data_IF_038632446699
#
_entry.id   IF_038632446699
#
_cell.length_a   1.000
_cell.length_b   1.000
_cell.length_c   1.000
_cell.angle_alpha   90.00
_cell.angle_beta   90.00
_cell.angle_gamma   90.00
#
_symmetry.space_group_name_H-M   'P 1'
#
loop_
_entity.id
_entity.type
_entity.pdbx_description
1 polymer ?
#
# COMPACT_ATOMS: atom_id res chain seq x y z
N UNK A 1 11.33 35.33 -21.98
CA UNK A 1 11.04 34.13 -21.81
C UNK A 1 12.14 33.85 -20.98
N UNK A 2 11.49 33.71 -19.57
CA UNK A 2 11.96 32.81 -18.52
C UNK A 2 11.10 31.58 -17.84
N UNK A 3 11.95 30.95 -18.06
CA UNK A 3 11.68 29.40 -17.41
C UNK A 3 12.91 29.16 -16.71
N UNK A 4 12.41 29.24 -15.06
CA UNK A 4 13.18 28.62 -14.21
C UNK A 4 13.61 27.57 -14.22
N UNK A 5 14.68 27.09 -14.62
CA UNK A 5 15.84 25.72 -14.78
C UNK A 5 15.59 25.45 -12.90
N UNK A 6 14.55 25.34 -12.46
CA UNK A 6 14.78 24.77 -11.03
C UNK A 6 14.53 23.16 -11.21
N UNK A 7 15.55 22.24 -10.83
CA UNK A 7 15.86 20.92 -10.45
C UNK A 7 14.95 21.17 -9.70
N UNK A 8 13.67 20.73 -9.37
CA UNK A 8 12.55 20.29 -8.31
C UNK A 8 12.85 19.16 -7.20
N UNK A 9 13.64 20.27 -6.19
CA UNK A 9 13.74 19.38 -5.09
C UNK A 9 12.06 18.48 -4.75
N UNK A 10 12.39 17.44 -5.03
CA UNK A 10 11.35 16.04 -5.25
C UNK A 10 11.15 16.24 -3.48
N UNK A 11 9.92 16.70 -2.83
CA UNK A 11 9.68 16.68 -1.93
C UNK A 11 8.75 15.49 -1.75
N UNK A 12 9.12 14.71 -0.67
CA UNK A 12 8.34 13.31 -0.69
C UNK A 12 6.97 14.02 0.12
N UNK A 13 6.02 13.47 -0.40
CA UNK A 13 4.32 13.69 0.48
C UNK A 13 4.90 13.02 2.01
N UNK A 14 4.05 14.35 2.60
CA UNK A 14 3.77 14.05 4.00
C UNK A 14 2.39 13.69 4.05
N UNK A 15 2.12 12.86 5.57
CA UNK A 15 1.08 12.41 5.04
C UNK A 15 0.00 12.27 6.22
N UNK A 16 0.36 13.80 6.75
CA UNK A 16 -0.13 14.52 7.88
C UNK A 16 -1.36 14.51 8.52
N UNK A 17 -2.30 14.05 8.16
CA UNK A 17 -4.01 14.28 8.60
C UNK A 17 -4.77 13.73 7.64
N UNK A 18 -6.15 13.93 7.72
CA UNK A 18 -7.42 13.92 7.03
C UNK A 18 -7.26 14.26 5.58
N UNK A 19 -6.89 15.56 5.52
CA UNK A 19 -6.64 16.02 4.03
C UNK A 19 -5.55 14.97 2.95
N UNK A 20 -4.62 14.39 3.45
CA UNK A 20 -3.77 13.55 2.82
C UNK A 20 -4.76 12.59 2.57
N UNK A 21 -6.10 11.93 2.87
CA UNK A 21 -6.63 11.07 2.05
C UNK A 21 -7.06 11.41 0.94
N UNK A 22 -7.89 12.62 0.78
CA UNK A 22 -8.00 13.78 -0.36
C UNK A 22 -7.08 14.41 -1.24
N UNK A 23 -6.18 14.05 -1.01
CA UNK A 23 -4.72 14.57 -2.02
C UNK A 23 -4.79 14.02 -3.41
N UNK A 24 -5.17 14.59 -4.11
CA UNK A 24 -5.21 14.34 -5.90
C UNK A 24 -4.46 13.02 -5.79
N UNK A 25 -3.45 12.95 -5.32
CA UNK A 25 -1.92 11.75 -5.50
C UNK A 25 -2.42 10.57 -4.89
N UNK A 26 -3.28 10.51 -3.50
CA UNK A 26 -3.66 9.03 -3.19
C UNK A 26 -4.71 8.81 -4.14
N UNK A 27 -6.00 10.19 -4.09
CA UNK A 27 -6.82 9.76 -5.12
C UNK A 27 -6.86 8.91 -5.87
N UNK A 28 -5.74 9.40 -6.88
CA UNK A 28 -5.61 8.84 -8.38
C UNK A 28 -5.18 7.02 -7.86
N UNK A 29 -4.49 7.15 -6.71
CA UNK A 29 -3.70 5.68 -6.65
C UNK A 29 -4.83 4.94 -6.07
N UNK A 30 -5.87 5.24 -5.16
CA UNK A 30 -7.11 4.45 -5.14
C UNK A 30 -7.76 4.15 -6.39
N UNK A 31 -8.22 5.46 -7.32
CA UNK A 31 -8.40 4.74 -8.87
C UNK A 31 -7.63 3.93 -9.18
N UNK A 32 -6.33 3.47 -9.64
CA UNK A 32 -5.25 3.08 -9.88
C UNK A 32 -5.50 1.55 -9.35
N UNK A 33 -5.75 1.02 -7.85
CA UNK A 33 -5.73 0.23 -7.37
C UNK A 33 -7.19 -0.32 -7.24
N UNK A 34 -8.09 0.23 -8.02
CA UNK A 34 -9.90 -0.33 -8.51
C UNK A 34 -9.60 -0.52 -9.86
N UNK A 35 -8.58 -0.34 -10.51
CA UNK A 35 -7.98 -0.66 -12.30
C UNK A 35 -7.25 -1.84 -12.09
N UNK A 36 -6.83 -1.91 -10.77
CA UNK A 36 -5.18 -3.38 -10.92
C UNK A 36 -5.40 -4.19 -11.67
N UNK A 37 -4.93 -4.69 -12.42
CA UNK A 37 -5.03 -6.19 -13.11
C UNK A 37 -4.56 -6.83 -11.92
N UNK A 38 -5.43 -8.12 -11.50
CA UNK A 38 -4.89 -9.29 -10.52
C UNK A 38 -4.29 -10.07 -11.46
N UNK A 39 -3.37 -10.45 -11.15
CA UNK A 39 -2.52 -11.75 -11.88
C UNK A 39 -2.25 -12.95 -11.40
N UNK A 40 -3.27 -13.07 -10.05
CA UNK A 40 -3.13 -14.26 -9.00
C UNK A 40 -5.07 -14.18 -9.14
N UNK A 41 -5.47 -15.38 -8.73
CA UNK A 41 -6.59 -15.97 -7.32
C UNK A 41 -5.99 -15.66 -6.53
N UNK A 42 -4.91 -15.39 -6.05
CA UNK A 42 -4.69 -15.55 -4.80
C UNK A 42 -3.72 -14.01 -4.43
N UNK A 43 -4.00 -13.50 -3.19
CA UNK A 43 -3.14 -12.25 -2.67
C UNK A 43 -2.50 -12.94 -1.54
N UNK A 44 -1.39 -12.30 -1.38
CA UNK A 44 -0.41 -12.10 -0.33
C UNK A 44 -0.07 -10.65 0.30
N UNK A 45 -0.81 -10.51 1.72
CA UNK A 45 -0.82 -8.85 1.94
C UNK A 45 0.22 -8.75 3.16
N UNK A 46 1.18 -7.90 3.15
CA UNK A 46 1.92 -7.76 3.93
C UNK A 46 1.73 -6.77 4.51
N UNK A 47 1.10 -6.77 6.34
CA UNK A 47 1.34 -5.63 6.83
C UNK A 47 2.36 -4.36 7.11
N UNK A 48 2.47 -3.48 6.92
CA UNK A 48 3.38 -2.60 6.55
C UNK A 48 3.29 -1.39 7.47
N UNK A 49 1.88 -1.38 8.15
CA UNK A 49 2.03 0.27 8.60
C UNK A 49 3.19 0.76 9.81
N UNK A 50 3.73 -0.34 9.97
CA UNK A 50 5.32 0.07 10.92
C UNK A 50 6.58 0.00 10.72
N UNK A 51 6.30 -0.32 9.02
CA UNK A 51 7.32 -0.51 7.71
C UNK A 51 7.63 0.80 7.87
N UNK A 52 9.27 1.59 7.39
CA UNK A 52 9.03 2.69 6.69
C UNK A 52 9.40 2.42 5.34
N UNK A 53 9.23 3.27 4.25
CA UNK A 53 9.59 3.07 2.88
C UNK A 53 11.13 3.46 2.67
N UNK A 54 12.23 3.17 1.63
CA UNK A 54 11.75 1.76 0.95
C UNK A 54 11.45 0.80 1.38
N UNK A 55 10.28 -0.39 0.90
CA UNK A 55 10.11 -1.64 1.23
C UNK A 55 10.79 -2.82 1.41
N UNK A 56 10.91 -2.36 -0.34
CA UNK A 56 12.28 -3.22 -0.80
C UNK A 56 13.47 -3.48 -0.32
N UNK A 57 13.85 -2.17 0.66
CA UNK A 57 15.31 -2.79 1.82
C UNK A 57 15.17 -3.87 2.57
N UNK A 58 13.78 -4.10 2.80
CA UNK A 58 13.17 -5.20 4.22
C UNK A 58 13.63 -6.29 3.45
N UNK A 59 14.56 -7.17 4.33
CA UNK A 59 14.72 -8.56 4.03
C UNK A 59 13.51 -9.78 3.87
N UNK A 60 12.38 -9.78 5.18
CA UNK A 60 11.78 -10.27 5.29
C UNK A 60 10.79 -10.02 3.93
N UNK A 61 10.53 -8.31 3.43
CA UNK A 61 9.77 -8.42 2.31
C UNK A 61 10.83 -9.12 0.67
N UNK A 62 11.57 -9.52 1.23
CA UNK A 62 12.27 -10.01 -0.02
C UNK A 62 12.24 -11.73 -0.09
N UNK A 63 11.86 -11.76 0.84
CA UNK A 63 11.71 -13.62 1.27
C UNK A 63 10.19 -13.65 0.62
N UNK A 64 9.40 -12.83 1.32
CA UNK A 64 7.89 -13.36 0.79
C UNK A 64 7.59 -12.77 -0.71
N UNK A 65 8.34 -12.02 -1.11
CA UNK A 65 8.23 -12.18 -2.24
C UNK A 65 8.94 -13.64 -3.41
N UNK A 66 10.18 -13.75 -2.61
CA UNK A 66 11.03 -15.22 -3.60
C UNK A 66 9.94 -16.55 -3.01
N UNK A 67 9.19 -16.37 -2.18
CA UNK A 67 8.25 -17.47 -1.40
C UNK A 67 6.96 -17.44 -2.36
N UNK A 68 6.30 -16.24 -2.62
CA UNK A 68 5.35 -16.18 -3.30
C UNK A 68 5.84 -15.68 -4.80
N UNK A 69 6.78 -15.86 -5.28
CA UNK A 69 6.97 -15.66 -6.43
C UNK A 69 6.29 -15.91 -7.73
N UNK A 70 5.55 -15.46 -8.56
CA UNK A 70 4.73 -16.22 -9.70
C UNK A 70 3.51 -17.25 -9.01
N UNK A 71 3.28 -16.82 -8.00
CA UNK A 71 1.97 -17.61 -7.58
C UNK A 71 0.65 -16.64 -6.84
N UNK A 72 1.03 -15.42 -6.29
CA UNK A 72 0.14 -14.53 -5.57
C UNK A 72 0.55 -12.94 -5.98
N UNK A 73 -0.32 -12.45 -6.28
CA UNK A 73 -0.17 -10.90 -6.25
C UNK A 73 -0.12 -10.72 -4.57
N UNK A 74 1.41 -9.62 -4.64
CA UNK A 74 1.85 -9.29 -3.05
C UNK A 74 1.85 -7.77 -3.14
N UNK A 75 1.09 -7.94 -1.56
CA UNK A 75 1.02 -6.00 -1.64
C UNK A 75 1.41 -6.09 -0.53
N UNK A 76 1.71 -4.57 0.08
CA UNK A 76 2.09 -4.30 1.04
C UNK A 76 0.70 -3.08 1.52
N UNK A 77 0.28 -3.44 2.78
CA UNK A 77 -0.27 -3.12 3.42
C UNK A 77 -0.45 -1.83 3.96
N UNK A 78 -1.15 -0.49 3.77
CA UNK A 78 -0.15 0.69 4.35
C UNK A 78 -0.95 1.44 4.48
N UNK A 79 -1.09 2.47 5.68
CA UNK A 79 -2.18 4.07 5.91
C UNK A 79 -2.04 4.80 4.49
N UNK A 80 -3.21 5.28 5.02
CA UNK A 80 -3.74 6.02 3.50
C UNK A 80 -4.13 5.63 2.19
N UNK A 81 -2.49 4.73 1.44
CA UNK A 81 -2.77 4.10 0.54
C UNK A 81 -3.63 2.74 0.07
N UNK A 82 -3.84 1.80 1.24
CA UNK A 82 -4.12 1.01 1.49
C UNK A 82 -3.29 -0.38 1.17
N UNK A 83 -3.79 -0.94 -0.01
CA UNK A 83 -2.59 -2.01 -0.70
C UNK A 83 -1.59 -1.33 -1.98
N UNK A 84 -0.33 -1.60 -1.63
CA UNK A 84 0.32 -1.26 -2.43
C UNK A 84 0.85 -2.40 -3.17
N UNK A 85 0.82 -2.78 -4.42
CA UNK A 85 1.42 -3.50 -5.11
C UNK A 85 3.03 -3.86 -5.15
N UNK A 86 4.02 -4.83 -4.55
CA UNK A 86 5.36 -4.83 -4.33
C UNK A 86 6.07 -4.18 -5.64
N UNK A 87 4.99 -4.41 -6.61
CA UNK A 87 6.09 -4.61 -8.18
C UNK A 87 5.93 -2.64 -8.38
N UNK A 88 5.50 -2.24 -7.47
CA UNK A 88 5.57 -0.31 -7.82
C UNK A 88 6.09 -0.07 -7.12
N UNK A 89 6.21 -0.62 -5.53
CA UNK A 89 6.61 0.30 -4.17
C UNK A 89 7.91 0.97 -4.63
N UNK A 90 8.90 0.70 -5.34
CA UNK A 90 10.29 2.13 -5.85
C UNK A 90 9.26 2.76 -7.13
N UNK A 91 8.26 3.48 -7.19
CA UNK A 91 7.84 4.06 -7.76
C UNK A 91 7.19 5.77 -7.13
N UNK A 92 7.38 6.50 -7.86
CA UNK A 92 7.04 7.83 -7.25
C UNK A 92 5.28 7.69 -7.07
N UNK A 93 4.69 8.34 -5.80
CA UNK A 93 5.01 8.82 -4.56
C UNK A 93 5.13 7.62 -3.71
N UNK A 94 5.30 6.32 -3.94
CA UNK A 94 5.12 4.97 -3.26
C UNK A 94 6.61 4.82 -2.70
N UNK A 95 8.03 5.23 -3.14
CA UNK A 95 9.42 5.45 -2.50
C UNK A 95 9.67 6.50 -1.92
N UNK A 96 8.96 7.49 -1.85
CA UNK A 96 9.16 9.19 -1.46
C UNK A 96 8.37 9.69 -0.50
N UNK A 97 7.78 8.95 0.73
CA UNK A 97 6.87 9.38 1.82
C UNK A 97 7.22 9.24 2.95
N UNK A 98 6.78 10.99 3.32
CA UNK A 98 7.07 10.41 5.02
C UNK A 98 5.31 10.21 6.08
N UNK A 99 5.70 8.98 6.97
CA UNK A 99 4.47 9.11 7.79
C UNK A 99 4.93 9.46 9.11
N UNK A 100 3.87 10.12 9.52
CA UNK A 100 4.14 10.90 10.76
C UNK A 100 3.72 10.06 12.04
N UNK A 101 4.37 10.51 12.62
CA UNK A 101 4.90 9.56 14.47
C UNK A 101 3.41 9.03 14.64
N UNK A 102 2.38 9.95 14.88
CA UNK A 102 0.72 9.30 14.88
C UNK A 102 0.33 9.50 13.70
N UNK A 103 -0.42 8.63 13.37
CA UNK A 103 -1.29 8.12 12.66
C UNK A 103 -2.65 7.83 13.51
N UNK A 104 -3.96 9.03 13.02
CA UNK A 104 -4.81 8.95 13.73
C UNK A 104 -5.83 7.34 13.80
N UNK A 105 -6.35 6.61 14.10
CA UNK A 105 -7.40 5.46 14.49
C UNK A 105 -8.31 5.74 13.30
N UNK A 106 -8.78 6.74 13.16
CA UNK A 106 -9.95 6.81 11.66
C UNK A 106 -9.57 6.21 10.40
N UNK A 107 -8.10 6.60 10.41
CA UNK A 107 -6.99 6.63 8.87
C UNK A 107 -6.99 4.94 9.04
N UNK A 108 -6.52 3.89 10.64
CA UNK A 108 -6.29 3.17 9.78
C UNK A 108 -7.96 2.08 9.70
N UNK A 109 -9.06 2.56 9.92
CA UNK A 109 -9.90 1.85 9.88
C UNK A 109 -10.75 2.40 8.32
N UNK A 110 -10.72 3.51 8.16
CA UNK A 110 -10.45 3.97 6.77
C UNK A 110 -9.76 3.59 5.57
N UNK A 111 -8.52 2.95 6.09
CA UNK A 111 -7.49 1.98 4.74
C UNK A 111 -7.82 0.63 5.57
N UNK A 112 -8.50 0.37 6.29
CA UNK A 112 -8.88 -1.05 6.81
C UNK A 112 -10.10 -1.55 5.61
N UNK A 113 -11.00 -0.40 5.87
CA UNK A 113 -12.50 -0.63 4.66
C UNK A 113 -11.81 -0.91 3.04
N UNK A 114 -10.97 0.45 2.87
CA UNK A 114 -10.78 0.31 1.03
C UNK A 114 -10.11 -1.04 0.92
N UNK A 115 -8.88 -1.39 1.71
CA UNK A 115 -8.34 -3.09 1.93
C UNK A 115 -9.54 -3.92 1.41
N UNK A 116 -10.53 -4.33 2.46
CA UNK A 116 -11.32 -5.19 2.50
C UNK A 116 -12.05 -5.00 1.33
N UNK A 117 -12.59 -3.79 0.89
CA UNK A 117 -13.39 -3.64 -0.65
C UNK A 117 -13.26 -3.94 -1.64
N UNK A 118 -11.39 -3.60 -1.83
CA UNK A 118 -10.78 -4.64 -2.77
C UNK A 118 -10.21 -5.64 -3.19
N UNK A 119 -10.23 -6.30 -1.85
CA UNK A 119 -9.79 -7.75 -1.81
C UNK A 119 -11.09 -8.57 -2.12
N UNK A 120 -12.53 -8.52 -1.67
CA UNK A 120 -13.50 -8.72 -1.57
C UNK A 120 -14.86 -8.69 -2.58
N UNK A 121 -14.72 -7.19 -2.48
CA UNK A 121 -15.49 -7.21 -4.12
C UNK A 121 -15.06 -7.01 -5.78
N UNK A 122 -14.02 -6.16 -5.04
CA UNK A 122 -13.41 -4.99 -6.38
C UNK A 122 -12.48 -6.48 -7.59
N UNK A 123 -11.46 -7.53 -6.77
CA UNK A 123 -11.21 -8.38 -7.22
C UNK A 123 -11.21 -9.63 -7.42
N UNK A 124 -12.25 -9.47 -5.97
CA UNK A 124 -12.45 -11.34 -5.88
C UNK A 124 -11.46 -12.14 -5.34
N UNK A 125 -10.74 -11.86 -4.51
CA UNK A 125 -9.59 -13.18 -4.66
C UNK A 125 -9.78 -14.48 -3.48
N UNK A 126 -9.56 -15.50 -4.09
CA UNK A 126 -10.34 -16.95 -3.47
C UNK A 126 -9.25 -16.94 -2.02
N UNK A 127 -7.87 -16.83 -2.09
CA UNK A 127 -7.15 -16.82 -0.92
C UNK A 127 -6.52 -15.72 -0.67
N UNK A 128 -6.34 -15.29 0.49
CA UNK A 128 -6.25 -14.21 1.35
C UNK A 128 -5.05 -14.31 2.43
N UNK A 129 -4.01 -14.53 2.15
CA UNK A 129 -2.83 -14.83 3.11
C UNK A 129 -2.21 -13.31 3.71
N UNK A 130 -2.12 -13.38 5.27
CA UNK A 130 -1.39 -12.37 5.88
C UNK A 130 -0.12 -12.98 6.63
N UNK A 131 0.86 -11.71 6.55
CA UNK A 131 2.15 -11.81 6.27
C UNK A 131 2.49 -10.44 7.27
N UNK A 132 3.08 -10.87 8.26
CA UNK A 132 3.48 -9.46 9.53
C UNK A 132 2.46 -8.24 10.14
N UNK A 133 1.21 -9.30 10.33
CA UNK A 133 0.05 -8.63 11.04
C UNK A 133 0.09 -8.55 12.35
N UNK A 134 0.55 -9.56 13.00
CA UNK A 134 0.41 -9.62 14.51
C UNK A 134 0.41 -8.03 15.37
N UNK A 135 1.42 -7.47 14.75
CA UNK A 135 1.18 -5.60 15.65
C UNK A 135 0.98 -4.71 14.71
N UNK A 136 -0.01 -5.35 13.88
CA UNK A 136 -0.75 -4.35 12.64
C UNK A 136 -2.03 -3.74 13.24
N UNK A 137 -2.08 -2.28 13.15
CA UNK A 137 -3.52 -1.48 13.80
C UNK A 137 -4.29 -1.75 12.42
N UNK A 138 -4.16 -2.38 11.22
CA UNK A 138 -4.95 -2.76 10.37
C UNK A 138 -5.70 -4.21 10.21
N UNK A 139 -6.38 -3.45 10.33
CA UNK A 139 -7.79 -4.64 10.71
C UNK A 139 -8.50 -5.49 8.88
N UNK A 140 -7.43 -6.89 8.75
CA UNK A 140 -7.92 -7.08 7.31
C UNK A 140 -8.12 -8.44 6.97
N UNK A 141 -9.17 -8.47 6.31
CA UNK A 141 -10.15 -9.92 6.45
C UNK A 141 -9.35 -10.69 5.81
N UNK A 142 -8.71 -12.25 6.51
CA UNK A 142 -8.31 -13.46 5.65
C UNK A 142 -9.53 -14.06 5.17
N UNK A 143 -9.35 -14.52 3.60
CA UNK A 143 -10.21 -15.13 3.05
C UNK A 143 -9.41 -16.93 2.66
N UNK A 144 -10.11 -17.90 2.89
CA UNK A 144 -9.84 -19.27 2.95
C UNK A 144 -11.22 -19.63 2.08
N UNK A 145 -11.57 -20.36 0.56
CA UNK A 145 -12.46 -20.94 -0.30
C UNK A 145 -11.58 -21.91 -0.54
#
# INVERSE_FOLDING_TARGET
KYDPRVKGEVKGIFLFDQYSMIRPEIVRYHQYMRKYKQSSDMAVIICGDFLEPPFISNEFIKDILVKYSNSADVFIAFPYYGLIPVTLSESFPLSQFEKPTNVPNYVYIETSNLINDIISKTKKYRKVILEMCENSKLHIMSISS
#
